data_IF_688869486158
#
_entry.id   IF_688869486158
#
_cell.length_a   1.000
_cell.length_b   1.000
_cell.length_c   1.000
_cell.angle_alpha   90.00
_cell.angle_beta   90.00
_cell.angle_gamma   90.00
#
_symmetry.space_group_name_H-M   'P 1'
#
loop_
_entity.id
_entity.type
_entity.pdbx_description
1 polymer ?
#
# COMPACT_ATOMS: atom_id res chain seq x y z
N UNK A 1 -13.19 45.57 10.40
CA UNK A 1 -12.63 46.72 11.27
C UNK A 1 -13.22 45.85 12.43
N UNK A 2 -12.89 44.47 13.12
CA UNK A 2 -12.76 44.40 14.42
C UNK A 2 -11.98 42.88 14.52
N UNK A 3 -10.92 42.60 15.63
CA UNK A 3 -9.83 42.53 15.59
C UNK A 3 -10.24 40.74 16.00
N UNK A 4 -9.34 39.70 15.86
CA UNK A 4 -8.89 38.60 16.60
C UNK A 4 -7.65 38.68 17.02
N UNK A 5 -7.39 38.64 18.48
CA UNK A 5 -6.42 38.21 19.04
C UNK A 5 -5.93 36.89 19.37
N UNK A 6 -4.27 36.62 19.44
CA UNK A 6 -3.73 35.98 19.48
C UNK A 6 -3.30 34.48 20.58
N UNK A 7 -2.93 33.92 20.28
CA UNK A 7 -1.98 33.13 20.72
C UNK A 7 -2.10 32.16 22.30
N UNK A 8 -2.65 31.31 21.96
CA UNK A 8 -2.37 30.47 23.25
C UNK A 8 -1.58 29.31 23.63
N UNK A 9 -0.64 29.16 23.46
CA UNK A 9 0.40 28.06 23.21
C UNK A 9 0.92 27.71 24.77
N UNK A 10 0.17 26.30 25.13
CA UNK A 10 0.85 25.99 26.60
C UNK A 10 0.45 24.34 26.43
N UNK A 11 1.80 23.82 26.56
CA UNK A 11 1.56 22.43 26.22
C UNK A 11 3.00 21.69 27.30
N UNK A 12 2.76 21.98 29.15
CA UNK A 12 4.57 21.80 29.77
C UNK A 12 4.22 20.25 30.11
N UNK A 13 5.38 19.37 28.99
CA UNK A 13 5.55 18.01 29.26
C UNK A 13 7.32 18.06 28.59
N UNK A 14 8.14 19.33 29.27
CA UNK A 14 9.66 18.68 29.42
C UNK A 14 10.14 19.23 30.65
N UNK A 15 10.07 17.95 31.70
CA UNK A 15 11.12 18.28 32.87
C UNK A 15 11.00 16.63 32.85
N UNK A 16 12.41 15.92 33.21
CA UNK A 16 13.33 16.26 33.63
C UNK A 16 14.25 15.01 33.29
N UNK A 17 15.10 14.82 32.18
CA UNK A 17 15.86 13.74 32.02
C UNK A 17 17.40 14.57 31.51
N UNK A 18 17.85 15.82 32.51
CA UNK A 18 19.49 15.96 32.21
C UNK A 18 20.07 16.45 34.10
N UNK A 19 20.10 15.23 34.49
CA UNK A 19 20.82 14.94 35.74
C UNK A 19 21.74 13.80 35.71
N UNK A 20 22.03 13.02 34.59
CA UNK A 20 23.00 11.95 34.85
C UNK A 20 24.31 12.01 33.67
N UNK A 21 25.33 13.19 33.82
CA UNK A 21 26.61 12.96 33.31
C UNK A 21 27.19 14.17 34.08
N UNK A 22 27.90 13.26 35.58
CA UNK A 22 29.07 14.22 36.15
C UNK A 22 30.11 13.87 35.43
N UNK A 23 30.81 15.04 35.46
CA UNK A 23 32.20 15.82 34.73
C UNK A 23 33.03 15.29 35.45
N UNK A 24 33.21 14.28 35.69
CA UNK A 24 34.51 14.04 36.50
C UNK A 24 36.12 14.87 36.07
N UNK A 25 36.59 15.91 36.07
CA UNK A 25 37.51 16.07 35.56
C UNK A 25 38.56 15.59 35.63
N UNK A 26 39.63 15.05 35.30
CA UNK A 26 40.86 13.95 35.11
C UNK A 26 41.64 15.53 35.58
N UNK A 27 42.67 15.14 36.62
CA UNK A 27 43.72 15.80 36.87
C UNK A 27 44.86 15.17 36.27
N UNK A 28 45.65 15.92 35.16
CA UNK A 28 46.84 15.59 34.49
C UNK A 28 47.35 16.56 35.16
N UNK A 29 48.22 15.45 35.73
CA UNK A 29 49.65 16.12 36.60
C UNK A 29 50.73 15.39 35.64
N UNK A 30 51.63 16.19 34.63
CA UNK A 30 52.44 16.09 33.93
C UNK A 30 53.13 14.82 34.02
N UNK A 31 53.18 13.56 32.82
CA UNK A 31 54.19 12.60 32.98
C UNK A 31 55.40 12.87 31.37
N UNK A 32 56.38 13.28 31.51
CA UNK A 32 56.74 13.20 30.53
C UNK A 32 57.44 12.25 30.08
N UNK A 33 57.56 11.71 28.88
CA UNK A 33 58.65 11.07 28.07
C UNK A 33 57.86 9.84 28.05
N UNK A 34 57.38 9.36 26.72
CA UNK A 34 58.15 8.44 25.92
C UNK A 34 57.67 8.54 23.86
N UNK A 35 58.31 8.46 23.01
CA UNK A 35 59.03 8.58 21.63
C UNK A 35 58.24 7.50 21.31
N UNK A 36 56.55 6.96 21.62
CA UNK A 36 56.31 5.55 20.92
C UNK A 36 56.08 5.84 19.38
N UNK A 37 56.73 5.12 18.75
CA UNK A 37 56.54 5.33 17.27
C UNK A 37 55.16 5.01 16.64
N UNK A 38 54.35 6.28 15.92
CA UNK A 38 53.19 5.68 15.50
C UNK A 38 53.41 4.25 14.74
N UNK A 39 52.86 3.21 15.09
CA UNK A 39 52.90 2.23 13.84
C UNK A 39 51.77 2.53 13.31
N UNK A 40 51.72 3.31 11.80
CA UNK A 40 50.75 3.09 10.98
C UNK A 40 50.12 2.44 10.60
N UNK A 41 48.90 1.64 11.22
CA UNK A 41 48.85 0.07 10.72
C UNK A 41 48.46 0.81 9.58
N UNK A 42 49.07 0.49 8.14
CA UNK A 42 48.33 0.61 6.86
C UNK A 42 47.35 -0.45 6.69
N UNK A 43 46.39 0.18 6.59
CA UNK A 43 44.95 -0.35 6.22
C UNK A 43 45.04 -0.96 4.58
N UNK A 44 45.15 -2.08 4.47
CA UNK A 44 44.80 -2.86 2.98
C UNK A 44 43.89 -2.48 2.81
N UNK A 45 43.07 -1.86 1.47
CA UNK A 45 42.65 -1.57 0.84
C UNK A 45 42.02 -2.75 0.11
N UNK A 46 41.35 -4.08 0.31
CA UNK A 46 41.25 -5.16 -0.59
C UNK A 46 40.53 -4.53 -1.49
N UNK A 47 40.74 -4.89 -2.52
CA UNK A 47 39.74 -4.58 -3.66
C UNK A 47 39.30 -5.69 -4.33
N UNK A 48 38.01 -5.79 -4.78
CA UNK A 48 37.62 -6.51 -5.66
C UNK A 48 37.84 -6.78 -7.04
N UNK A 49 38.02 -8.09 -7.29
CA UNK A 49 38.38 -8.44 -8.88
C UNK A 49 37.37 -8.00 -9.43
N UNK A 50 37.70 -7.74 -11.37
CA UNK A 50 37.07 -7.52 -11.97
C UNK A 50 36.08 -9.01 -12.50
N UNK A 51 36.44 -10.06 -12.32
CA UNK A 51 36.28 -11.24 -12.68
C UNK A 51 35.51 -11.90 -11.44
N UNK A 52 35.24 -11.14 -10.48
CA UNK A 52 34.60 -11.80 -9.09
C UNK A 52 32.96 -10.57 -9.32
N UNK A 53 33.32 -9.34 -10.19
CA UNK A 53 31.96 -8.36 -10.03
C UNK A 53 31.44 -9.25 -11.91
N UNK A 54 32.18 -9.68 -12.33
CA UNK A 54 31.40 -10.13 -13.44
C UNK A 54 30.50 -11.46 -13.03
N UNK A 55 31.04 -12.62 -12.75
CA UNK A 55 30.29 -13.57 -12.02
C UNK A 55 29.29 -13.17 -11.16
N UNK A 56 29.17 -12.40 -10.27
CA UNK A 56 28.24 -11.58 -9.64
C UNK A 56 26.86 -10.82 -9.89
N UNK A 57 27.19 -10.45 -11.34
CA UNK A 57 26.40 -9.43 -12.23
C UNK A 57 25.57 -10.35 -13.16
N UNK A 58 26.50 -11.60 -13.39
CA UNK A 58 25.45 -12.31 -14.34
C UNK A 58 24.72 -13.25 -13.43
N UNK A 59 24.87 -13.66 -12.30
CA UNK A 59 24.31 -14.16 -11.00
C UNK A 59 22.95 -13.69 -10.87
N UNK A 60 22.97 -12.38 -10.67
CA UNK A 60 22.14 -11.55 -10.39
C UNK A 60 21.04 -10.92 -11.39
N UNK A 61 21.55 -11.46 -12.89
CA UNK A 61 20.72 -10.81 -13.67
C UNK A 61 20.14 -12.26 -14.50
N UNK A 62 20.33 -13.68 -14.13
CA UNK A 62 19.57 -14.88 -14.26
C UNK A 62 18.27 -14.83 -12.95
N UNK A 63 18.82 -14.45 -11.85
CA UNK A 63 18.09 -14.53 -10.85
C UNK A 63 16.60 -12.98 -10.84
N UNK A 64 17.30 -11.91 -11.12
CA UNK A 64 15.89 -10.73 -11.84
C UNK A 64 15.46 -11.13 -12.99
N UNK A 65 15.83 -11.62 -13.81
CA UNK A 65 14.52 -12.06 -14.68
C UNK A 65 13.69 -12.88 -14.39
N UNK A 66 13.64 -13.88 -13.51
CA UNK A 66 12.37 -14.87 -13.14
C UNK A 66 11.44 -13.53 -11.69
N UNK A 67 12.59 -13.11 -11.12
CA UNK A 67 12.17 -12.50 -9.95
C UNK A 67 11.15 -11.72 -10.16
N UNK A 68 11.49 -10.72 -10.86
CA UNK A 68 11.07 -9.29 -11.05
C UNK A 68 9.66 -9.59 -11.73
N UNK A 69 9.26 -10.42 -12.60
CA UNK A 69 7.78 -10.47 -13.30
C UNK A 69 6.66 -11.30 -12.39
N UNK A 70 7.40 -12.50 -11.64
CA UNK A 70 6.79 -12.66 -10.18
C UNK A 70 6.36 -11.91 -9.46
N UNK A 71 7.44 -10.94 -8.35
CA UNK A 71 7.27 -10.37 -7.43
C UNK A 71 5.53 -9.25 -7.75
N UNK A 72 5.99 -8.60 -9.30
CA UNK A 72 4.87 -7.34 -9.45
C UNK A 72 3.55 -8.44 -9.25
N UNK A 73 3.34 -9.75 -9.73
CA UNK A 73 1.96 -10.18 -9.90
C UNK A 73 1.71 -10.53 -8.39
N UNK A 74 2.44 -11.06 -7.99
CA UNK A 74 2.42 -10.96 -6.23
C UNK A 74 2.00 -9.99 -5.53
N UNK A 75 2.46 -8.69 -5.76
CA UNK A 75 2.14 -7.58 -5.22
C UNK A 75 0.52 -6.83 -6.11
N UNK A 76 0.07 -7.44 -7.22
CA UNK A 76 -1.48 -7.37 -8.19
C UNK A 76 -1.94 -8.17 -7.15
N UNK A 77 -2.23 -9.40 -6.67
CA UNK A 77 -2.77 -10.25 -6.09
C UNK A 77 -3.15 -9.77 -5.17
N UNK A 78 -2.06 -9.13 -3.98
CA UNK A 78 -2.45 -8.21 -2.77
C UNK A 78 -3.88 -7.31 -3.10
N UNK A 79 -3.58 -6.47 -4.10
CA UNK A 79 -4.19 -5.26 -4.53
C UNK A 79 -5.62 -6.08 -4.85
N UNK A 80 -5.62 -7.18 -5.85
CA UNK A 80 -7.11 -7.74 -5.73
C UNK A 80 -7.25 -7.98 -4.65
N UNK A 81 -7.02 -8.79 -3.43
CA UNK A 81 -7.71 -8.59 -2.34
C UNK A 81 -8.75 -7.40 -2.16
N UNK A 82 -8.29 -6.37 -2.09
CA UNK A 82 -8.49 -5.08 -1.54
C UNK A 82 -10.03 -4.73 -2.02
N UNK A 83 -10.43 -5.09 -3.88
CA UNK A 83 -10.90 -4.99 -4.79
C UNK A 83 -12.10 -6.24 -3.79
N UNK A 84 -12.12 -7.36 -4.01
CA UNK A 84 -12.91 -8.54 -3.60
C UNK A 84 -13.66 -8.03 -2.20
N UNK A 85 -12.69 -7.49 -1.30
CA UNK A 85 -13.28 -7.51 -0.12
C UNK A 85 -14.07 -6.52 0.28
N UNK A 86 -13.89 -5.36 -0.86
CA UNK A 86 -14.54 -4.02 -0.45
C UNK A 86 -16.06 -4.52 -1.57
N UNK A 87 -16.22 -5.45 -2.32
CA UNK A 87 -16.79 -5.31 -3.21
C UNK A 87 -18.03 -6.01 -2.50
N UNK A 88 -17.07 -7.42 -1.16
CA UNK A 88 -18.10 -8.31 -0.86
C UNK A 88 -18.82 -7.02 0.54
N UNK A 89 -17.97 -6.30 1.02
CA UNK A 89 -18.20 -5.49 2.41
C UNK A 89 -19.79 -4.35 1.62
N UNK A 90 -19.54 -4.04 0.43
CA UNK A 90 -20.11 -3.03 -0.06
C UNK A 90 -21.86 -4.33 -0.54
N UNK A 91 -21.72 -5.44 -1.12
CA UNK A 91 -22.63 -6.04 -1.32
C UNK A 91 -23.75 -6.27 -0.02
N UNK A 92 -22.84 -6.63 1.11
CA UNK A 92 -23.27 -6.39 2.59
C UNK A 92 -23.82 -5.51 3.07
N UNK A 93 -23.46 -4.21 2.87
CA UNK A 93 -24.32 -2.71 3.18
C UNK A 93 -25.47 -2.71 2.06
N UNK A 94 -25.49 -3.05 0.88
CA UNK A 94 -26.34 -2.72 0.05
C UNK A 94 -27.47 -3.42 0.74
N UNK A 95 -27.31 -4.96 0.83
CA UNK A 95 -28.44 -5.62 1.51
C UNK A 95 -29.53 -5.09 2.50
N UNK A 96 -28.43 -4.83 3.28
CA UNK A 96 -28.59 -3.98 4.77
C UNK A 96 -29.37 -2.85 4.37
N UNK A 97 -29.08 -1.78 3.31
CA UNK A 97 -30.07 -0.59 3.08
C UNK A 97 -31.35 -1.62 3.00
N UNK A 98 -31.55 -2.83 1.75
CA UNK A 98 -32.61 -3.12 1.02
C UNK A 98 -33.99 -3.52 2.26
N UNK A 99 -33.21 -4.04 3.60
CA UNK A 99 -34.08 -4.66 4.50
C UNK A 99 -34.32 -3.33 4.93
N UNK A 100 -34.10 -2.39 5.14
CA UNK A 100 -34.28 -0.85 5.80
C UNK A 100 -35.81 -0.10 5.02
N UNK A 101 -35.05 -0.10 3.38
CA UNK A 101 -35.64 0.79 2.63
C UNK A 101 -36.72 0.33 1.36
N UNK A 102 -36.44 -1.35 1.35
CA UNK A 102 -36.84 -1.77 0.46
C UNK A 102 -36.59 -1.62 -1.27
N UNK A 103 -35.55 -1.12 -1.06
CA UNK A 103 -35.20 -0.68 -2.73
C UNK A 103 -33.69 -0.31 -2.14
N UNK A 104 -32.67 -0.25 -3.26
CA UNK A 104 -31.54 -0.47 -3.36
C UNK A 104 -30.98 0.82 -3.97
N UNK A 105 -32.05 1.46 -4.37
CA UNK A 105 -31.53 3.32 -4.91
C UNK A 105 -32.21 4.42 -3.41
N UNK A 106 -31.16 4.93 -3.82
CA UNK A 106 -31.27 6.50 -2.57
C UNK A 106 -31.44 7.77 -3.93
N UNK A 107 -32.86 7.74 -4.36
CA UNK A 107 -32.76 8.89 -5.71
C UNK A 107 -32.51 7.92 -6.69
N UNK A 108 -31.31 8.84 -7.45
CA UNK A 108 -30.94 8.22 -8.52
C UNK A 108 -29.48 7.40 -8.04
N UNK A 109 -29.21 7.00 -6.64
CA UNK A 109 -28.07 6.72 -6.48
C UNK A 109 -27.90 5.52 -5.99
N UNK A 110 -27.22 4.70 -5.78
CA UNK A 110 -27.17 3.19 -5.02
C UNK A 110 -27.77 3.90 -3.34
N UNK A 111 -28.22 3.25 -2.53
CA UNK A 111 -28.24 3.59 -0.71
C UNK A 111 -27.59 3.55 -0.20
N UNK A 112 -25.96 3.40 -0.83
CA UNK A 112 -24.65 3.27 -0.35
C UNK A 112 -24.07 4.25 -0.85
N UNK A 113 -23.20 4.73 -0.14
CA UNK A 113 -21.65 5.40 -0.57
C UNK A 113 -20.78 4.73 -0.72
N UNK A 114 -20.20 4.47 -2.20
CA UNK A 114 -19.11 4.15 -2.36
C UNK A 114 -17.82 4.65 -1.64
N UNK A 115 -16.77 3.68 -1.55
CA UNK A 115 -15.67 3.93 -0.83
C UNK A 115 -14.88 4.78 -1.91
N UNK A 116 -13.93 5.81 -1.09
CA UNK A 116 -12.90 6.64 -1.77
C UNK A 116 -12.03 6.64 -1.59
N UNK A 117 -10.84 6.94 -1.70
CA UNK A 117 -9.77 7.52 -1.10
C UNK A 117 -9.36 8.38 0.17
N UNK A 118 -9.09 7.79 1.58
CA UNK A 118 -7.97 7.09 1.46
C UNK A 118 -8.25 5.44 1.83
N UNK A 119 -9.27 5.08 2.12
CA UNK A 119 -10.35 3.97 2.51
C UNK A 119 -9.65 2.87 1.14
N UNK A 120 -10.02 3.10 0.03
CA UNK A 120 -9.76 2.35 -0.78
C UNK A 120 -8.39 3.06 -1.84
N UNK A 121 -7.93 2.57 -1.88
CA UNK A 121 -6.05 2.84 -2.61
C UNK A 121 -6.17 2.27 -4.24
N UNK A 122 -6.59 1.17 -4.25
CA UNK A 122 -6.15 0.31 -5.51
C UNK A 122 -7.44 0.67 -6.82
N UNK A 123 -8.65 0.88 -6.31
CA UNK A 123 -9.83 0.28 -7.06
C UNK A 123 -10.56 2.00 -6.90
N UNK A 124 -10.93 1.98 -8.07
CA UNK A 124 -12.48 3.32 -7.55
C UNK A 124 -13.45 2.32 -8.08
N UNK A 125 -14.34 2.65 -7.01
CA UNK A 125 -15.96 1.79 -7.06
C UNK A 125 -16.98 2.62 -8.12
N UNK A 126 -18.08 1.99 -8.80
CA UNK A 126 -19.10 2.49 -9.21
C UNK A 126 -20.18 1.50 -9.05
N UNK A 127 -21.41 2.32 -8.90
CA UNK A 127 -22.59 1.16 -9.08
C UNK A 127 -23.74 1.66 -9.77
N UNK A 128 -24.12 0.68 -10.19
CA UNK A 128 -25.29 1.17 -11.41
C UNK A 128 -26.67 0.57 -11.06
N UNK A 129 -27.66 0.99 -11.22
CA UNK A 129 -29.32 0.32 -10.60
C UNK A 129 -30.15 0.52 -12.17
N UNK A 130 -29.75 -0.98 -12.94
CA UNK A 130 -30.47 -1.48 -14.24
C UNK A 130 -31.54 -1.44 -14.09
N UNK A 131 -32.66 -2.36 -13.25
CA UNK A 131 -33.78 -2.73 -13.30
C UNK A 131 -34.14 -1.49 -11.98
N UNK A 132 -35.10 -0.33 -11.78
CA UNK A 132 -36.22 -0.30 -11.19
C UNK A 132 -36.02 -0.38 -9.51
N UNK A 133 -34.48 0.09 -9.56
CA UNK A 133 -34.35 0.16 -7.85
C UNK A 133 -34.36 -1.31 -7.06
N UNK A 134 -34.59 -2.48 -7.88
CA UNK A 134 -33.91 -3.28 -7.13
C UNK A 134 -33.46 -4.52 -8.02
N UNK A 135 -32.43 -3.89 -8.66
CA UNK A 135 -31.01 -4.57 -8.63
C UNK A 135 -29.70 -3.57 -8.91
N UNK A 136 -28.53 -4.05 -8.99
CA UNK A 136 -27.43 -3.43 -8.61
C UNK A 136 -26.72 -4.14 -9.58
N UNK A 137 -25.38 -3.23 -10.20
CA UNK A 137 -24.18 -4.05 -10.20
C UNK A 137 -22.96 -2.69 -10.21
N UNK A 138 -22.25 -3.62 -8.77
CA UNK A 138 -21.28 -3.10 -8.10
C UNK A 138 -19.97 -3.53 -9.04
N UNK A 139 -18.97 -2.33 -9.29
CA UNK A 139 -18.06 -2.50 -9.83
C UNK A 139 -16.79 -1.97 -9.17
N UNK A 140 -15.86 -2.45 -9.58
CA UNK A 140 -14.26 -2.21 -9.08
C UNK A 140 -13.42 -1.88 -10.20
N UNK A 141 -12.91 -0.57 -10.64
CA UNK A 141 -11.79 -0.40 -11.76
C UNK A 141 -10.60 -0.20 -11.17
N UNK A 142 -9.72 -0.95 -11.71
CA UNK A 142 -8.31 -0.92 -11.31
C UNK A 142 -8.01 0.50 -11.50
N UNK A 143 -7.25 1.28 -10.83
CA UNK A 143 -6.27 2.56 -11.11
C UNK A 143 -5.03 2.54 -11.56
N UNK A 144 -4.71 3.16 -12.88
CA UNK A 144 -3.21 2.82 -13.70
C UNK A 144 -2.37 3.21 -13.34
N UNK A 145 -2.63 4.51 -12.31
CA UNK A 145 -1.55 5.13 -11.55
C UNK A 145 -0.98 4.33 -10.51
N UNK A 146 -1.95 3.14 -9.99
CA UNK A 146 -1.45 2.17 -8.88
C UNK A 146 -0.78 0.94 -9.51
N UNK A 147 -1.06 0.85 -11.03
CA UNK A 147 -0.19 -0.57 -11.48
C UNK A 147 -1.51 -1.77 -11.58
N UNK A 148 -2.56 -1.34 -11.46
CA UNK A 148 -4.15 -1.90 -11.49
C UNK A 148 -4.62 -1.66 -12.83
N UNK A 149 -4.10 -1.18 -13.76
CA UNK A 149 -5.12 -0.91 -15.38
C UNK A 149 -5.26 -2.26 -15.84
N UNK A 150 -6.46 -2.45 -16.48
CA UNK A 150 -7.35 -3.34 -17.07
C UNK A 150 -7.64 -4.48 -16.11
N UNK A 151 -7.49 -3.86 -14.71
CA UNK A 151 -8.50 -4.98 -13.64
C UNK A 151 -10.10 -4.63 -13.39
N UNK A 152 -10.95 -5.47 -13.90
CA UNK A 152 -12.59 -4.58 -13.71
C UNK A 152 -12.92 -5.82 -13.47
N UNK A 153 -13.42 -5.90 -11.73
CA UNK A 153 -14.28 -6.99 -11.48
C UNK A 153 -15.97 -6.29 -11.22
N UNK A 154 -17.03 -7.13 -10.84
CA UNK A 154 -18.68 -6.96 -10.56
C UNK A 154 -19.04 -8.07 -9.71
N UNK A 155 -20.19 -7.64 -9.08
CA UNK A 155 -20.78 -7.95 -8.22
C UNK A 155 -22.06 -7.54 -8.48
N UNK A 156 -23.33 -8.86 -8.58
CA UNK A 156 -24.73 -8.44 -8.22
C UNK A 156 -25.42 -8.55 -7.06
N UNK A 157 -26.92 -8.39 -6.81
CA UNK A 157 -27.69 -8.82 -5.64
C UNK A 157 -27.23 -10.33 -5.27
N UNK A 158 -27.40 -11.07 -6.37
CA UNK A 158 -27.49 -12.51 -6.65
C UNK A 158 -26.31 -13.18 -6.38
N UNK A 159 -25.28 -12.30 -5.60
CA UNK A 159 -23.59 -12.78 -5.33
C UNK A 159 -23.05 -13.51 -6.50
N UNK A 160 -23.54 -12.69 -8.12
CA UNK A 160 -22.78 -13.25 -9.53
C UNK A 160 -21.83 -12.31 -9.24
N UNK A 161 -20.62 -13.07 -9.34
CA UNK A 161 -18.93 -11.97 -9.41
C UNK A 161 -18.42 -12.20 -10.72
N UNK A 162 -18.05 -11.47 -11.27
CA UNK A 162 -17.32 -11.82 -12.60
C UNK A 162 -16.29 -10.69 -12.82
N UNK A 163 -15.16 -11.00 -13.69
CA UNK A 163 -14.28 -10.19 -13.90
C UNK A 163 -14.78 -10.11 -15.44
N UNK A 164 -14.71 -8.62 -16.18
CA UNK A 164 -15.06 -7.97 -17.41
C UNK A 164 -13.33 -7.76 -18.28
N UNK A 165 -12.23 -7.52 -17.29
CA UNK A 165 -11.37 -7.25 -17.69
C UNK A 165 -9.82 -7.69 -16.52
N UNK A 166 -9.37 -8.97 -16.77
CA UNK A 166 -8.02 -9.51 -16.07
C UNK A 166 -6.84 -8.81 -17.32
N UNK A 167 -6.06 -8.20 -16.48
CA UNK A 167 -4.68 -7.63 -17.26
C UNK A 167 -4.99 -6.62 -18.56
N UNK A 168 -5.74 -6.69 -18.83
CA UNK A 168 -6.22 -5.76 -20.03
C UNK A 168 -7.24 -7.36 -21.10
N UNK A 169 -7.07 -8.14 -20.99
CA UNK A 169 -7.86 -9.53 -21.64
C UNK A 169 -9.41 -8.68 -21.70
N UNK A 170 -10.03 -9.25 -22.11
CA UNK A 170 -11.43 -8.66 -22.29
C UNK A 170 -12.02 -10.65 -22.72
N UNK A 171 -12.73 -10.68 -21.58
CA UNK A 171 -13.45 -12.12 -21.04
C UNK A 171 -14.17 -12.13 -19.66
N UNK A 172 -15.53 -12.04 -20.13
CA UNK A 172 -16.59 -12.73 -18.96
C UNK A 172 -16.47 -13.69 -18.03
N UNK A 173 -15.25 -13.84 -16.90
CA UNK A 173 -15.17 -15.11 -16.28
C UNK A 173 -16.20 -14.72 -15.04
N UNK A 174 -16.98 -15.90 -14.90
CA UNK A 174 -17.91 -15.88 -14.10
C UNK A 174 -18.09 -15.76 -12.60
N UNK A 175 -16.16 -15.15 -12.33
CA UNK A 175 -16.03 -15.68 -10.74
C UNK A 175 -14.73 -14.06 -10.63
N UNK A 176 -14.15 -14.03 -9.62
CA UNK A 176 -12.71 -13.06 -9.56
C UNK A 176 -11.68 -13.54 -9.64
N UNK A 177 -11.29 -13.58 -11.01
CA UNK A 177 -9.78 -13.52 -11.29
C UNK A 177 -8.54 -13.25 -10.57
N UNK A 178 -8.13 -14.25 -9.75
CA UNK A 178 -6.51 -13.71 -8.97
C UNK A 178 -5.32 -13.90 -9.73
N UNK A 179 -5.47 -15.00 -10.51
CA UNK A 179 -4.50 -15.27 -11.65
C UNK A 179 -5.30 -15.88 -13.03
N UNK A 180 -4.17 -15.66 -14.28
CA UNK A 180 -5.16 -16.13 -15.36
C UNK A 180 -5.45 -17.48 -15.34
N UNK A 181 -6.83 -17.80 -15.78
CA UNK A 181 -7.93 -19.19 -15.55
C UNK A 181 -8.47 -19.57 -14.20
N UNK A 182 -7.76 -18.53 -12.93
CA UNK A 182 -7.83 -19.41 -11.72
C UNK A 182 -9.01 -18.25 -10.69
N UNK A 183 -10.00 -18.62 -10.36
CA UNK A 183 -10.27 -17.98 -8.97
C UNK A 183 -9.94 -18.93 -8.10
#
# INVERSE_FOLDING_TARGET
MTAYPALGADYPIQLEFRKIFHQDTVSTKGIAMQNSGMIKSKRTIDGFTLIELMIVVTIVAILSAIALPNYSAYVQRGKIAEATSTLQELRVRMERYYQDNRTYANGANCGVAMPTSPAVEHFTYNCVLPDGNQTYLLTATGKSDKGMSGFVYTIDQNNAKKTTTFKGGTGSDDCWLTRAGAC
#
